data_IF_803485750887
#
_entry.id   IF_803485750887
#
_cell.length_a   1.000
_cell.length_b   1.000
_cell.length_c   1.000
_cell.angle_alpha   90.00
_cell.angle_beta   90.00
_cell.angle_gamma   90.00
#
_symmetry.space_group_name_H-M   'P 1'
#
loop_
_entity.id
_entity.type
_entity.pdbx_description
1 polymer ?
#
# COMPACT_ATOMS: atom_id res chain seq x y z
N UNK A 1 -2.80 9.67 -9.36
CA UNK A 1 -3.41 7.93 -9.48
C UNK A 1 -4.72 8.21 -8.39
N UNK A 2 -5.63 7.58 -8.91
CA UNK A 2 -6.48 6.73 -7.92
C UNK A 2 -6.40 5.54 -7.53
N UNK A 3 -6.58 5.39 -6.51
CA UNK A 3 -6.33 3.84 -5.87
C UNK A 3 -7.79 3.74 -5.28
N UNK A 4 -7.64 2.27 -5.43
CA UNK A 4 -9.05 2.00 -4.95
C UNK A 4 -8.57 1.51 -3.46
N UNK A 5 -9.39 1.90 -2.24
CA UNK A 5 -9.01 1.50 -0.72
C UNK A 5 -10.28 0.32 -0.55
N UNK A 6 -10.07 -0.59 -0.13
CA UNK A 6 -11.14 -1.62 0.92
C UNK A 6 -10.94 -1.61 2.08
N UNK A 7 -11.91 -0.97 2.91
CA UNK A 7 -12.21 -0.79 4.36
C UNK A 7 -12.65 -2.02 5.17
N UNK A 8 -12.37 -2.70 5.69
CA UNK A 8 -12.86 -3.80 6.43
C UNK A 8 -13.03 -3.59 7.84
N UNK A 9 -13.94 -3.70 8.88
CA UNK A 9 -14.24 -3.52 10.22
C UNK A 9 -13.53 -4.89 10.79
N UNK A 10 -12.90 -4.97 11.59
CA UNK A 10 -12.26 -5.79 12.23
C UNK A 10 -13.06 -5.59 13.83
N UNK A 11 -13.76 -6.98 13.91
CA UNK A 11 -15.15 -7.14 14.67
C UNK A 11 -14.93 -7.28 16.39
N UNK A 12 -13.37 -8.05 16.27
CA UNK A 12 -13.01 -7.96 17.77
C UNK A 12 -12.21 -7.00 18.66
N UNK A 13 -11.40 -6.07 17.82
CA UNK A 13 -11.00 -5.16 18.37
C UNK A 13 -11.63 -3.64 18.01
N UNK A 14 -12.73 -3.77 17.12
CA UNK A 14 -13.32 -2.94 16.70
C UNK A 14 -12.90 -1.29 15.76
N UNK A 15 -11.36 -2.26 15.42
CA UNK A 15 -10.66 -1.38 14.39
C UNK A 15 -11.03 -1.37 13.06
N UNK A 16 -9.95 -0.15 12.03
CA UNK A 16 -10.66 -1.12 10.67
C UNK A 16 -9.66 -1.12 9.80
N UNK A 17 -9.15 -2.47 9.31
CA UNK A 17 -8.32 -2.99 8.47
C UNK A 17 -8.59 -1.79 7.09
N UNK A 18 -7.62 -1.65 6.13
CA UNK A 18 -7.46 -0.82 4.90
C UNK A 18 -6.71 -1.50 4.22
N UNK A 19 -6.70 -1.74 2.62
CA UNK A 19 -5.81 -2.60 1.97
C UNK A 19 -6.48 -1.86 0.53
N UNK A 20 -5.28 -2.10 -0.66
CA UNK A 20 -5.32 -1.29 -1.83
C UNK A 20 -5.39 -2.98 -2.70
N UNK A 21 -6.01 -3.44 -3.76
CA UNK A 21 -6.07 -4.04 -4.59
C UNK A 21 -4.86 -4.28 -5.40
N UNK A 22 -4.79 -3.15 -6.01
CA UNK A 22 -3.70 -2.34 -7.12
C UNK A 22 -2.26 -2.52 -6.56
N UNK A 23 -2.29 -2.84 -5.48
CA UNK A 23 -1.03 -2.56 -4.87
C UNK A 23 -0.71 -4.11 -3.92
N UNK A 24 -0.36 -5.11 -4.20
CA UNK A 24 -0.53 -6.52 -3.15
C UNK A 24 0.49 -6.29 -2.09
N UNK A 25 0.37 -6.46 -0.89
CA UNK A 25 1.03 -6.25 0.44
C UNK A 25 0.96 -4.72 0.76
N UNK A 26 0.43 -4.11 0.30
CA UNK A 26 -0.05 -2.59 0.71
C UNK A 26 -1.16 -2.77 1.80
N UNK A 27 -1.24 -2.54 2.82
CA UNK A 27 -2.12 -2.90 4.00
C UNK A 27 -1.90 -1.84 4.77
N UNK A 28 -3.17 -0.99 5.53
CA UNK A 28 -2.59 -0.48 7.13
C UNK A 28 -4.38 -0.47 7.59
N UNK A 29 -4.32 0.24 8.67
CA UNK A 29 -5.44 0.09 9.94
C UNK A 29 -5.47 1.70 10.56
N UNK A 30 -6.27 1.49 11.32
CA UNK A 30 -6.72 2.89 12.25
C UNK A 30 -8.37 2.98 13.01
N UNK A 31 -8.51 3.27 14.09
CA UNK A 31 -9.34 3.09 15.13
C UNK A 31 -10.80 3.46 14.52
N UNK A 32 -10.29 4.19 13.68
CA UNK A 32 -11.53 5.09 12.64
C UNK A 32 -11.64 4.56 11.20
N UNK A 33 -12.34 4.79 10.55
CA UNK A 33 -12.35 4.60 8.83
C UNK A 33 -11.63 5.89 8.40
N UNK A 34 -11.94 7.17 8.84
CA UNK A 34 -11.14 8.23 8.57
C UNK A 34 -9.50 7.99 8.55
N UNK A 35 -9.40 7.76 9.73
CA UNK A 35 -7.80 7.31 10.48
C UNK A 35 -7.18 6.22 9.24
N UNK A 36 -8.39 4.99 9.08
CA UNK A 36 -7.52 3.74 8.14
C UNK A 36 -7.42 4.03 6.85
N UNK A 37 -8.19 5.63 6.90
CA UNK A 37 -7.71 5.63 4.81
C UNK A 37 -6.79 6.92 4.67
N UNK A 38 -6.18 7.82 5.86
CA UNK A 38 -5.34 8.83 6.06
C UNK A 38 -3.77 7.64 6.18
N UNK A 39 -3.77 6.73 6.98
CA UNK A 39 -2.73 5.76 7.41
C UNK A 39 -2.15 4.88 5.75
N UNK A 40 -3.79 4.54 5.47
CA UNK A 40 -3.90 3.87 3.73
C UNK A 40 -3.09 4.93 2.88
N UNK A 41 -3.45 6.60 2.87
CA UNK A 41 -2.80 7.04 1.69
C UNK A 41 -1.37 7.04 2.08
N UNK A 42 -0.80 6.86 3.62
CA UNK A 42 1.25 7.18 3.76
C UNK A 42 1.39 5.87 3.33
N UNK A 43 1.11 4.68 3.75
CA UNK A 43 1.03 3.27 3.17
C UNK A 43 1.44 3.44 1.78
N UNK A 44 0.44 3.96 1.19
CA UNK A 44 0.90 4.00 -0.67
C UNK A 44 1.65 5.20 -1.43
N UNK A 45 1.50 6.07 -0.21
CA UNK A 45 3.05 7.29 -0.64
C UNK A 45 4.25 6.47 -0.25
N UNK A 46 4.60 5.49 0.37
CA UNK A 46 5.83 5.09 1.03
C UNK A 46 5.98 3.43 0.16
N UNK A 47 4.75 2.89 -0.53
CA UNK A 47 5.15 2.00 -1.28
C UNK A 47 5.41 2.07 -2.51
N UNK A 48 5.16 3.63 -3.38
CA UNK A 48 5.78 3.89 -4.72
C UNK A 48 7.06 4.59 -4.55
N UNK A 49 7.55 4.70 -3.07
CA UNK A 49 8.90 5.58 -3.00
C UNK A 49 10.14 4.63 -3.57
N UNK A 50 10.63 4.92 -4.66
CA UNK A 50 11.80 4.12 -5.48
C UNK A 50 13.31 3.64 -3.97
N UNK A 51 13.06 2.56 -3.90
CA UNK A 51 14.15 1.96 -3.03
C UNK A 51 15.23 1.82 -3.44
N UNK A 52 16.48 1.61 -3.58
CA UNK A 52 17.98 1.34 -3.06
C UNK A 52 17.77 -0.30 -3.88
N UNK A 53 17.92 -0.75 -5.38
CA UNK A 53 17.77 -2.09 -5.39
C UNK A 53 19.26 -2.75 -5.28
N UNK A 54 19.41 -3.31 -4.76
CA UNK A 54 20.61 -4.58 -4.44
C UNK A 54 20.30 -5.46 -6.05
N UNK A 55 21.19 -5.36 -7.10
CA UNK A 55 21.43 -6.20 -7.59
C UNK A 55 22.57 -7.51 -8.56
N UNK A 56 21.76 -8.39 -8.34
CA UNK A 56 22.63 -9.23 -8.87
C UNK A 56 23.48 -8.73 -10.38
N UNK A 57 24.85 -9.49 -9.73
CA UNK A 57 25.82 -9.31 -11.19
C UNK A 57 25.24 -9.56 -12.40
N UNK A 58 25.68 -8.82 -13.20
CA UNK A 58 25.27 -9.20 -14.75
C UNK A 58 23.26 -8.56 -15.58
N UNK A 59 23.05 -8.14 -14.01
CA UNK A 59 21.46 -7.83 -14.32
C UNK A 59 20.96 -6.63 -15.26
N UNK A 60 20.56 -6.42 -15.25
CA UNK A 60 19.69 -4.96 -16.35
C UNK A 60 18.52 -4.80 -16.29
N UNK A 61 18.63 -3.09 -15.62
CA UNK A 61 16.86 -2.38 -15.59
C UNK A 61 16.60 -2.27 -16.58
N UNK A 62 15.51 -2.33 -16.94
CA UNK A 62 14.86 -1.80 -18.07
C UNK A 62 13.44 -1.63 -17.95
N UNK A 63 12.88 0.01 -18.24
CA UNK A 63 11.40 0.57 -18.67
C UNK A 63 10.69 0.09 -19.53
N UNK A 64 9.30 -0.35 -19.19
CA UNK A 64 8.52 -0.92 -19.73
C UNK A 64 7.09 -0.10 -19.67
N UNK A 65 6.40 0.36 -21.02
CA UNK A 65 5.64 1.49 -20.74
C UNK A 65 4.46 0.57 -21.14
N UNK A 66 2.94 0.14 -20.91
CA UNK A 66 2.00 -0.45 -21.48
C UNK A 66 0.88 0.68 -22.11
#
# INVERSE_FOLDING_TARGET
>A
MKWRVILEPDLDNGDWAAWCPELPGCTSCGETKVEALENMREAIELYLEPAPLELAEGSVTCEVTI
#
